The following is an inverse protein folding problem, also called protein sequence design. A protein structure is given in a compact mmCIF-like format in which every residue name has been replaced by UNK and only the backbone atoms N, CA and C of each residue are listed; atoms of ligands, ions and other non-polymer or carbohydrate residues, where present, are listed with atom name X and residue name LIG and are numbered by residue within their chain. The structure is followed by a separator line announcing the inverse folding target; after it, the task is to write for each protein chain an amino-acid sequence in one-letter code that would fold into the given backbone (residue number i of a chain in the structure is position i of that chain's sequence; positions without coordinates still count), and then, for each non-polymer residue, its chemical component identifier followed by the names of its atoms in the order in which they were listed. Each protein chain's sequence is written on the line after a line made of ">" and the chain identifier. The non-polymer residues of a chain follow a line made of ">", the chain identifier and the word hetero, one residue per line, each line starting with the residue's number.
data_IF_750743697583
#
_entry.id   IF_750743697583
#
_cell.length_a   1.000
_cell.length_b   1.000
_cell.length_c   1.000
_cell.angle_alpha   90.00
_cell.angle_beta   90.00
_cell.angle_gamma   90.00
#
_symmetry.space_group_name_H-M   'P 1'
#
loop_
_entity.id
_entity.type
_entity.pdbx_description
1 polymer ?
#
# COMPACT_ATOMS: atom_id res chain seq x y z
N UNK A 1 4.18 -2.41 1.93
CA UNK A 1 4.94 -1.53 1.82
C UNK A 1 4.12 -0.09 1.93
N UNK A 2 5.00 0.79 2.15
CA UNK A 2 3.86 2.14 2.65
C UNK A 2 4.55 3.42 1.85
N UNK A 3 3.42 4.52 1.07
CA UNK A 3 4.07 5.52 0.80
C UNK A 3 3.37 6.88 0.81
N UNK A 4 4.02 8.00 1.35
CA UNK A 4 3.26 8.99 1.49
C UNK A 4 3.34 9.85 0.43
N UNK A 5 2.36 10.31 0.55
CA UNK A 5 2.00 11.78 -0.81
C UNK A 5 2.66 12.84 -0.08
N UNK A 6 3.02 13.83 -1.09
CA UNK A 6 3.79 14.87 -0.78
C UNK A 6 3.22 15.75 -0.03
N UNK A 7 2.12 15.89 -0.19
CA UNK A 7 1.41 16.84 0.81
C UNK A 7 1.34 15.98 2.56
N UNK A 8 1.82 15.15 2.65
CA UNK A 8 1.46 14.45 3.84
C UNK A 8 0.50 13.74 5.09
N UNK A 9 -0.73 14.16 3.56
CA UNK A 9 -2.01 14.13 4.11
C UNK A 9 -2.07 12.84 4.24
N UNK A 10 -1.68 11.59 2.90
CA UNK A 10 -2.16 10.26 2.31
C UNK A 10 -1.14 9.52 2.58
N UNK A 11 -1.37 8.21 3.67
CA UNK A 11 -0.30 7.24 3.59
C UNK A 11 -0.73 6.04 2.74
N UNK A 12 -0.48 5.53 2.01
CA UNK A 12 -1.05 4.32 0.66
C UNK A 12 -0.21 3.04 1.62
N UNK A 13 -0.62 2.11 1.82
CA UNK A 13 -0.09 0.52 2.61
C UNK A 13 -0.53 -0.26 1.89
N UNK A 14 0.77 -1.40 1.78
CA UNK A 14 0.04 -2.67 1.05
C UNK A 14 0.53 -3.97 1.65
N UNK A 15 0.24 -5.20 1.64
CA UNK A 15 0.64 -6.31 2.51
C UNK A 15 1.40 -7.38 2.07
N UNK A 16 1.83 -7.36 0.96
CA UNK A 16 2.83 -8.57 0.14
C UNK A 16 4.45 -7.72 0.58
N UNK A 17 5.07 -8.66 1.05
CA UNK A 17 6.92 -8.20 1.28
C UNK A 17 7.42 -8.92 -0.09
N UNK A 18 7.88 -10.54 0.31
CA UNK A 18 8.32 -11.20 -0.70
C UNK A 18 7.38 -12.88 -0.56
N UNK A 19 7.36 -13.01 -2.01
CA UNK A 19 6.49 -14.64 -2.42
C UNK A 19 6.70 -15.65 -1.34
N UNK A 20 8.18 -15.98 -1.46
CA UNK A 20 8.12 -16.90 -0.36
C UNK A 20 7.92 -16.99 0.96
N UNK A 21 8.17 -15.52 1.47
CA UNK A 21 8.06 -15.30 2.90
C UNK A 21 6.60 -15.00 2.85
N UNK A 22 6.25 -14.20 2.37
CA UNK A 22 4.02 -14.61 2.14
C UNK A 22 3.90 -15.65 2.01
N UNK A 23 4.66 -16.63 1.32
CA UNK A 23 3.46 -17.98 1.74
C UNK A 23 3.80 -19.01 2.65
N UNK A 24 4.90 -18.05 3.55
CA UNK A 24 5.37 -18.82 4.80
C UNK A 24 4.78 -18.24 5.89
N UNK A 25 4.40 -17.14 6.33
CA UNK A 25 4.08 -16.27 7.09
C UNK A 25 2.72 -16.33 7.02
N UNK A 26 1.80 -15.87 5.66
CA UNK A 26 0.50 -15.29 5.17
C UNK A 26 0.12 -16.11 4.30
N UNK A 27 0.05 -17.33 4.02
CA UNK A 27 -0.33 -18.51 3.21
C UNK A 27 -1.87 -17.62 2.40
N UNK A 28 -2.52 -16.94 3.59
CA UNK A 28 -3.70 -16.44 2.50
C UNK A 28 -3.69 -15.67 1.35
N UNK A 29 -2.70 -14.50 1.95
CA UNK A 29 -2.22 -13.23 1.11
C UNK A 29 -1.82 -14.00 -0.26
N UNK A 30 -1.40 -15.23 -0.74
CA UNK A 30 -0.84 -15.72 -1.58
C UNK A 30 -2.05 -16.13 -2.67
N UNK A 31 -2.94 -16.75 -1.66
CA UNK A 31 -3.86 -17.25 -1.75
C UNK A 31 -4.89 -16.35 -2.54
N UNK A 32 -5.05 -15.55 -2.00
CA UNK A 32 -6.60 -14.05 -2.20
C UNK A 32 -6.12 -13.36 -2.66
N UNK A 33 -5.25 -12.50 -2.70
CA UNK A 33 -4.14 -11.90 -3.38
C UNK A 33 -3.99 -10.72 -1.91
N UNK A 34 -3.21 -9.95 -2.40
CA UNK A 34 -2.84 -8.57 -1.90
C UNK A 34 -4.01 -7.25 -1.97
N UNK A 35 -3.89 -6.62 -0.73
CA UNK A 35 -4.87 -5.37 -0.96
C UNK A 35 -3.31 -3.41 -1.02
N UNK A 36 -4.13 -2.77 -1.68
CA UNK A 36 -3.90 -1.67 -0.93
C UNK A 36 -5.68 -0.75 -0.12
N UNK A 37 -4.27 -0.46 1.03
CA UNK A 37 -5.67 0.58 1.76
C UNK A 37 -4.60 2.55 1.90
N UNK A 38 -5.89 3.49 2.42
CA UNK A 38 -5.34 4.81 2.66
C UNK A 38 -5.57 5.07 3.69
N UNK A 39 -4.31 5.26 4.36
CA UNK A 39 -4.81 6.18 5.65
C UNK A 39 -4.63 7.14 5.59
N UNK A 40 -5.59 8.08 6.58
CA UNK A 40 -5.53 9.55 6.48
C UNK A 40 -4.96 9.94 7.51
N UNK A 41 -3.77 11.15 7.34
CA UNK A 41 -2.60 11.62 8.39
C UNK A 41 -2.99 12.94 8.63
N UNK A 42 -3.47 12.92 9.65
CA UNK A 42 -3.55 14.25 10.78
C UNK A 42 -2.60 15.18 10.98
N UNK A 43 -2.19 16.19 10.25
CA UNK A 43 -1.11 16.73 10.12
C UNK A 43 -1.07 18.14 10.80
N UNK A 44 -2.03 18.47 11.47
CA UNK A 44 -2.32 19.41 12.33
C UNK A 44 -2.36 18.99 13.78
N UNK A 45 -3.00 17.87 14.12
CA UNK A 45 -3.35 17.35 15.52
C UNK A 45 -2.71 16.32 15.80
N UNK A 46 -2.10 15.64 14.32
CA UNK A 46 -1.79 14.16 15.10
C UNK A 46 -2.54 13.18 14.58
N UNK A 47 -2.35 11.68 14.16
CA UNK A 47 -3.28 10.93 14.33
C UNK A 47 -3.04 10.52 12.82
N UNK A 48 -3.46 8.78 13.03
CA UNK A 48 -3.67 8.36 11.78
C UNK A 48 -4.98 7.28 11.77
N UNK A 49 -6.26 7.47 10.56
CA UNK A 49 -7.41 6.69 10.64
C UNK A 49 -7.24 6.40 9.10
N UNK A 50 -8.34 4.92 9.21
CA UNK A 50 -8.23 4.24 7.98
C UNK A 50 -9.18 4.80 6.90
N UNK A 51 -8.47 5.30 5.93
CA UNK A 51 -9.96 5.81 4.69
C UNK A 51 -11.04 4.86 4.56
N UNK A 52 -12.25 4.59 5.26
CA UNK A 52 -13.37 3.64 4.86
C UNK A 52 -13.49 3.36 3.18
N UNK A 53 -13.21 4.82 2.27
CA UNK A 53 -13.78 4.80 1.27
C UNK A 53 -12.57 4.49 0.08
N UNK A 54 -11.74 3.66 0.32
CA UNK A 54 -10.68 3.38 -0.43
C UNK A 54 -9.91 2.45 0.16
N UNK A 55 -10.05 1.14 -1.22
CA UNK A 55 -9.62 -0.16 -0.91
C UNK A 55 -9.18 -0.78 -2.49
N UNK A 56 -8.59 -1.17 -2.33
CA UNK A 56 -7.81 -2.03 -3.83
C UNK A 56 -7.77 -3.32 -3.33
N UNK A 57 -8.55 -4.11 -4.08
CA UNK A 57 -8.62 -5.88 -4.11
C UNK A 57 -7.25 -6.06 -5.02
N UNK A 58 -6.25 -6.94 -4.78
CA UNK A 58 -5.85 -7.47 -6.20
C UNK A 58 -5.79 -8.79 -6.50
N UNK A 59 -6.57 -9.66 -5.42
CA UNK A 59 -7.48 -10.92 -5.41
C UNK A 59 -8.06 -11.07 -7.15
N UNK A 60 -8.79 -9.93 -6.94
CA UNK A 60 -9.98 -10.30 -8.13
C UNK A 60 -9.87 -9.83 -9.88
N UNK A 61 -8.51 -10.09 -9.51
CA UNK A 61 -7.88 -10.05 -11.39
C UNK A 61 -8.21 -10.93 -12.29
N UNK A 62 -8.60 -10.72 -13.75
CA UNK A 62 -9.14 -12.16 -14.54
C UNK A 62 -7.83 -13.26 -14.42
N UNK A 63 -6.08 -12.86 -13.99
CA UNK A 63 -5.24 -13.29 -14.00
C UNK A 63 -4.75 -14.33 -12.81
N UNK A 64 -5.89 -14.07 -12.04
CA UNK A 64 -5.74 -14.37 -10.72
C UNK A 64 -5.25 -13.19 -9.20
N UNK A 65 -4.83 -13.75 -8.43
CA UNK A 65 -4.35 -13.08 -7.31
C UNK A 65 -3.35 -12.66 -7.49
N UNK A 66 -2.66 -11.61 -7.23
CA UNK A 66 -1.50 -10.68 -7.08
C UNK A 66 -0.95 -10.29 -6.35
N UNK A 67 0.14 -9.98 -6.00
CA UNK A 67 1.04 -9.49 -4.75
C UNK A 67 1.74 -8.35 -5.16
N UNK A 68 0.63 -7.28 -4.88
CA UNK A 68 1.47 -6.16 -4.88
C UNK A 68 2.31 -5.56 -3.60
N UNK A 69 3.43 -5.41 -3.91
CA UNK A 69 4.71 -4.83 -3.07
C UNK A 69 4.52 -3.50 -2.87
N UNK A 70 5.65 -2.34 -3.98
CA UNK A 70 5.75 -1.27 -4.01
C UNK A 70 4.53 -0.40 -4.73
N UNK A 71 4.01 0.76 -4.58
CA UNK A 71 3.89 1.94 -5.56
C UNK A 71 4.38 3.43 -5.66
N UNK A 72 4.16 3.62 -7.16
CA UNK A 72 4.44 5.27 -7.21
C UNK A 72 3.68 5.78 -7.80
N UNK A 73 3.88 7.25 -7.67
CA UNK A 73 3.05 8.32 -7.64
C UNK A 73 3.30 8.74 -8.92
N UNK A 74 2.77 9.20 -9.60
CA UNK A 74 2.96 9.87 -11.42
C UNK A 74 3.67 11.05 -10.94
N UNK A 75 3.87 11.71 -10.06
CA UNK A 75 4.22 13.42 -10.28
C UNK A 75 5.82 12.92 -8.81
N UNK A 76 6.05 11.72 -8.14
CA UNK A 76 6.77 11.56 -7.40
C UNK A 76 6.25 11.68 -6.04
N UNK A 77 7.02 10.76 -5.42
CA UNK A 77 6.52 10.57 -4.17
C UNK A 77 7.74 10.84 -3.17
N UNK A 78 7.77 10.42 -2.17
CA UNK A 78 8.51 10.74 -0.83
C UNK A 78 9.81 9.69 -0.59
N UNK A 79 9.65 8.70 -1.31
CA UNK A 79 10.77 7.91 -1.82
C UNK A 79 11.29 7.72 -2.67
N UNK A 80 10.81 8.59 -3.65
CA UNK A 80 11.11 8.49 -5.11
C UNK A 80 12.03 9.59 -5.44
N UNK A 81 11.74 10.95 -5.24
CA UNK A 81 12.85 12.31 -5.05
C UNK A 81 13.48 12.37 -3.95
N UNK A 82 15.41 12.63 -4.97
CA UNK A 82 16.18 13.18 -3.93
C UNK A 82 16.31 14.98 -4.55
N UNK A 83 16.30 15.76 -3.68
CA UNK A 83 16.60 17.54 -3.58
C UNK A 83 18.04 17.65 -3.34
N UNK A 84 18.67 18.44 -4.18
CA UNK A 84 20.41 19.07 -4.15
C UNK A 84 19.69 20.40 -3.47
#
# INVERSE_FOLDING_TARGET
>A
MIQLSLDGKRLYVTNSLFSKWDKQFYPEVVEKGSHMLQIDVDTEKGGLAINPNFYVDFGAKPDGPCLAHEMRYPDGDCTSDIWI
#
